data_IF_531994933158
#
_entry.id   IF_531994933158
#
_cell.length_a   1.000
_cell.length_b   1.000
_cell.length_c   1.000
_cell.angle_alpha   90.00
_cell.angle_beta   90.00
_cell.angle_gamma   90.00
#
_symmetry.space_group_name_H-M   'P 1'
#
loop_
_entity.id
_entity.type
_entity.pdbx_description
1 polymer ?
#
# COMPACT_ATOMS: atom_id res chain seq x y z
N UNK A 1 8.76 -15.17 10.53
CA UNK A 1 8.62 -14.48 8.85
C UNK A 1 7.19 -14.79 8.57
N UNK A 2 6.06 -14.16 8.60
CA UNK A 2 4.30 -14.42 7.82
C UNK A 2 4.23 -13.77 6.72
N UNK A 3 4.93 -12.63 6.17
CA UNK A 3 4.51 -11.85 4.88
C UNK A 3 5.98 -11.85 4.14
N UNK A 4 5.87 -12.02 3.20
CA UNK A 4 7.43 -11.62 2.10
C UNK A 4 6.85 -11.34 1.34
N UNK A 5 7.90 -10.03 0.59
CA UNK A 5 7.55 -9.46 -0.69
C UNK A 5 8.97 -9.41 -1.56
N UNK A 6 9.11 -8.57 -2.51
CA UNK A 6 10.03 -8.65 -3.52
C UNK A 6 9.90 -7.48 -3.99
N UNK A 7 11.46 -7.06 -4.39
CA UNK A 7 11.34 -5.79 -5.52
C UNK A 7 10.99 -5.33 -6.48
N UNK A 8 10.09 -4.98 -7.23
CA UNK A 8 9.74 -4.99 -8.77
C UNK A 8 10.05 -4.14 -9.99
N UNK A 9 10.42 -4.43 -10.70
CA UNK A 9 10.28 -3.61 -11.57
C UNK A 9 9.27 -3.33 -12.96
N UNK A 10 9.18 -1.66 -12.36
CA UNK A 10 7.81 -1.52 -13.63
C UNK A 10 8.04 -0.93 -14.79
N UNK A 11 7.54 -1.32 -15.75
CA UNK A 11 8.01 -1.27 -17.12
C UNK A 11 6.55 -0.44 -17.35
N UNK A 12 6.50 0.77 -18.64
CA UNK A 12 5.58 1.08 -19.55
C UNK A 12 4.46 -0.13 -20.54
N UNK A 13 3.54 0.30 -21.05
CA UNK A 13 3.00 -0.13 -22.02
C UNK A 13 3.87 -0.87 -23.18
N UNK A 14 4.90 -0.50 -23.46
CA UNK A 14 5.96 -0.92 -24.57
C UNK A 14 6.87 -1.80 -23.72
N UNK A 15 7.14 -1.77 -21.96
CA UNK A 15 8.04 -3.11 -22.15
C UNK A 15 9.06 -1.88 -21.46
N UNK A 16 9.07 -0.32 -22.11
CA UNK A 16 10.34 0.33 -21.33
C UNK A 16 10.38 0.71 -19.93
N UNK A 17 11.49 0.23 -18.86
CA UNK A 17 11.77 0.56 -17.28
C UNK A 17 11.59 1.86 -17.39
N UNK A 18 10.43 2.06 -16.25
CA UNK A 18 9.64 3.25 -15.74
C UNK A 18 10.74 3.45 -14.47
N UNK A 19 10.25 2.46 -13.53
CA UNK A 19 11.28 2.60 -12.57
C UNK A 19 11.94 1.12 -11.43
N UNK A 20 12.14 0.94 -10.74
CA UNK A 20 12.40 -0.33 -9.29
C UNK A 20 11.69 -0.01 -8.25
N UNK A 21 10.79 -0.39 -8.19
CA UNK A 21 10.19 -0.17 -6.40
C UNK A 21 10.94 -0.85 -5.52
N UNK A 22 11.46 -1.05 -4.23
CA UNK A 22 12.46 -1.68 -3.47
C UNK A 22 11.55 -0.91 -2.24
N UNK A 23 11.00 -1.79 -1.80
CA UNK A 23 10.21 -1.50 -0.36
C UNK A 23 11.48 -2.29 0.95
N UNK A 24 11.45 -1.55 1.80
CA UNK A 24 12.40 -1.42 3.35
C UNK A 24 12.79 -3.21 3.43
N UNK A 25 13.74 -3.61 3.42
CA UNK A 25 14.05 -5.31 3.69
C UNK A 25 13.33 -5.58 5.40
N UNK A 26 13.62 -5.28 6.25
CA UNK A 26 13.53 -5.38 7.47
C UNK A 26 11.75 -4.83 8.10
N UNK A 27 11.47 -5.61 8.87
CA UNK A 27 10.23 -5.20 9.37
C UNK A 27 9.66 -4.47 9.79
N UNK A 28 10.98 -3.34 10.82
CA UNK A 28 10.99 -1.92 10.80
C UNK A 28 10.30 -1.20 10.35
N UNK A 29 11.54 -1.45 9.36
CA UNK A 29 11.12 -0.17 7.83
C UNK A 29 9.96 -0.62 7.39
N UNK A 30 9.44 -1.79 7.11
CA UNK A 30 8.05 -1.88 6.80
C UNK A 30 7.03 -1.60 7.64
N UNK A 31 7.13 -1.33 9.14
CA UNK A 31 6.05 -0.71 9.54
C UNK A 31 6.14 0.72 9.61
N UNK A 32 7.44 1.64 8.93
CA UNK A 32 7.35 2.71 9.33
C UNK A 32 6.83 2.94 8.08
N UNK A 33 6.91 2.30 7.01
CA UNK A 33 6.85 2.39 5.35
C UNK A 33 5.04 2.48 5.52
N UNK A 34 4.14 1.12 6.25
CA UNK A 34 3.11 0.73 6.17
C UNK A 34 2.10 1.92 7.18
N UNK A 35 2.40 1.86 7.75
CA UNK A 35 1.43 3.54 8.29
C UNK A 35 1.55 4.52 6.95
N UNK A 36 2.54 4.99 6.06
CA UNK A 36 2.21 6.21 5.42
C UNK A 36 2.12 5.55 3.67
N UNK A 37 1.84 4.68 3.25
CA UNK A 37 1.57 3.95 2.33
C UNK A 37 1.67 2.67 2.57
N UNK A 38 1.09 1.94 1.12
CA UNK A 38 1.05 0.12 0.69
C UNK A 38 2.75 0.06 0.36
N UNK A 39 3.93 -0.36 0.98
CA UNK A 39 5.21 -0.39 0.78
C UNK A 39 5.39 -2.19 -0.01
N UNK A 40 4.35 -2.89 -0.48
CA UNK A 40 4.52 -4.01 -0.82
C UNK A 40 3.48 -4.03 -2.71
N UNK A 41 4.60 -4.45 -3.30
CA UNK A 41 4.32 -4.76 -4.54
C UNK A 41 2.98 -5.86 -4.68
N UNK A 42 2.01 -5.40 -4.71
CA UNK A 42 1.00 -7.25 -3.72
C UNK A 42 0.80 -8.10 -5.10
N UNK A 43 1.58 -7.74 -5.92
CA UNK A 43 1.94 -9.32 -7.17
C UNK A 43 3.27 -9.78 -6.67
N UNK A 44 4.30 -9.54 -5.72
CA UNK A 44 5.18 -9.98 -5.29
C UNK A 44 5.33 -10.83 -3.75
N UNK A 45 3.61 -10.92 -3.24
CA UNK A 45 3.27 -11.20 -1.69
C UNK A 45 3.70 -12.51 -2.13
N UNK A 46 4.66 -13.53 -0.54
CA UNK A 46 3.70 -14.40 -0.59
C UNK A 46 3.47 -14.50 1.35
N UNK A 47 2.81 -15.16 1.95
CA UNK A 47 2.66 -15.19 2.91
C UNK A 47 1.45 -16.75 3.39
N UNK A 48 2.07 -16.88 4.92
CA UNK A 48 1.29 -18.08 5.30
C UNK A 48 0.02 -18.14 5.29
N UNK A 49 -0.23 -19.18 4.74
CA UNK A 49 -2.00 -19.34 4.71
C UNK A 49 -2.91 -19.34 5.82
N UNK A 50 -2.44 -20.07 7.22
CA UNK A 50 -3.31 -20.16 8.36
C UNK A 50 -2.83 -18.64 8.87
N UNK A 51 -2.08 -18.06 8.81
CA UNK A 51 -1.80 -16.23 9.17
C UNK A 51 -3.12 -15.31 8.18
N UNK A 52 -3.26 -15.70 7.23
CA UNK A 52 -4.35 -14.96 6.40
C UNK A 52 -5.26 -15.64 6.71
N UNK A 53 -5.71 -16.94 6.71
CA UNK A 53 -6.94 -17.35 7.47
C UNK A 53 -7.51 -16.68 8.83
N UNK A 54 -6.23 -16.35 9.47
CA UNK A 54 -6.73 -16.26 11.01
C UNK A 54 -6.41 -14.82 10.82
N UNK A 55 -6.72 -13.69 10.42
CA UNK A 55 -6.68 -12.58 9.77
C UNK A 55 -7.60 -11.92 9.27
N UNK A 56 -8.87 -13.05 8.26
CA UNK A 56 -9.45 -12.92 7.94
C UNK A 56 -9.63 -12.73 6.32
N UNK A 57 -8.78 -13.28 5.51
CA UNK A 57 -8.62 -12.57 4.11
C UNK A 57 -8.86 -11.54 4.03
N UNK A 58 -9.08 -11.30 2.52
CA UNK A 58 -9.38 -9.89 1.98
C UNK A 58 -10.79 -9.44 2.29
N UNK A 59 -11.45 -8.16 3.02
CA UNK A 59 -12.36 -7.59 3.03
C UNK A 59 -13.09 -7.34 1.82
N UNK A 60 -14.03 -7.97 1.57
CA UNK A 60 -14.42 -7.99 0.20
C UNK A 60 -15.98 -6.68 0.05
N UNK A 61 -16.31 -5.96 1.59
CA UNK A 61 -16.66 -4.30 1.40
C UNK A 61 -15.73 -3.47 0.97
N UNK A 62 -14.67 -3.72 0.78
CA UNK A 62 -13.91 -3.06 0.59
C UNK A 62 -13.26 -2.55 -1.21
N UNK A 63 -13.68 -2.09 -2.04
CA UNK A 63 -13.91 -1.46 -3.12
C UNK A 63 -12.32 -1.39 -4.22
N UNK A 64 -10.99 -1.04 -2.98
CA UNK A 64 -10.26 -1.09 -3.37
C UNK A 64 -8.97 -1.40 -2.22
N UNK A 65 -7.74 -1.23 -2.11
CA UNK A 65 -6.92 -1.23 -1.37
C UNK A 65 -6.94 -2.46 -0.13
N UNK A 66 -7.68 -3.67 -0.88
CA UNK A 66 -7.84 -4.80 0.19
C UNK A 66 -6.54 -5.43 0.89
N UNK A 67 -5.24 -5.08 -0.36
CA UNK A 67 -4.34 -5.95 0.47
C UNK A 67 -3.60 -4.88 1.34
N UNK A 68 -3.72 -3.56 1.07
CA UNK A 68 -3.40 -2.86 2.35
C UNK A 68 -3.46 -2.93 3.94
N UNK A 69 -4.88 -2.97 3.82
CA UNK A 69 -6.22 -3.40 4.56
C UNK A 69 -5.45 -4.78 5.63
N UNK A 70 -5.63 -5.73 4.63
CA UNK A 70 -4.41 -7.34 5.17
C UNK A 70 -3.60 -6.91 5.14
N UNK A 71 -1.96 -6.12 4.91
CA UNK A 71 -1.02 -6.28 5.51
C UNK A 71 -1.58 -5.01 6.55
N UNK A 72 -1.87 -4.57 7.21
CA UNK A 72 -1.97 -3.60 8.65
C UNK A 72 -2.32 -4.71 9.36
N UNK A 73 -3.87 -5.76 9.01
CA UNK A 73 -4.48 -6.72 10.07
C UNK A 73 -2.82 -7.48 10.60
N UNK A 74 -2.49 -8.05 9.50
CA UNK A 74 -0.84 -9.27 9.39
C UNK A 74 0.14 -8.66 9.99
N UNK A 75 0.59 -6.95 9.85
CA UNK A 75 1.57 -6.85 10.78
C UNK A 75 1.60 -7.10 12.37
N UNK A 76 0.35 -7.35 12.90
CA UNK A 76 0.50 -7.11 14.12
C UNK A 76 0.05 -8.67 14.84
N UNK A 77 0.26 -9.75 13.68
CA UNK A 77 0.25 -10.95 14.45
C UNK A 77 1.41 -11.59 13.94
N UNK A 78 2.22 -10.84 12.81
CA UNK A 78 3.51 -11.39 12.44
C UNK A 78 4.73 -10.39 12.00
N UNK A 79 6.05 -10.70 11.65
CA UNK A 79 7.10 -10.11 11.07
C UNK A 79 6.45 -9.74 9.69
N UNK A 80 7.55 -9.52 8.73
CA UNK A 80 7.49 -8.68 7.76
C UNK A 80 8.68 -8.74 6.92
N UNK A 81 9.31 -9.05 5.81
CA UNK A 81 10.21 -9.11 4.98
C UNK A 81 10.30 -8.49 3.45
N UNK A 82 11.08 -7.60 2.77
CA UNK A 82 10.76 -7.74 1.22
C UNK A 82 12.78 -8.30 1.02
N UNK A 83 12.61 -9.02 -0.20
CA UNK A 83 13.66 -9.31 -0.19
C UNK A 83 14.38 -8.27 -1.67
N UNK A 84 15.44 -7.86 -1.21
CA UNK A 84 16.10 -7.18 -2.54
C UNK A 84 16.37 -7.37 -3.99
N UNK A 85 16.09 -8.44 -4.53
CA UNK A 85 15.83 -9.22 -5.82
C UNK A 85 14.64 -8.99 -6.22
N UNK A 86 15.06 -8.56 -7.51
CA UNK A 86 13.78 -8.10 -8.64
C UNK A 86 13.34 -9.06 -9.21
N UNK A 87 11.98 -9.79 -8.34
CA UNK A 87 11.15 -10.80 -9.29
C UNK A 87 10.11 -10.66 -9.73
N UNK A 88 9.44 -9.81 -9.85
CA UNK A 88 8.00 -9.43 -10.25
C UNK A 88 8.94 -8.34 -11.70
N UNK A 89 7.77 -8.10 -12.31
CA UNK A 89 8.08 -7.47 -13.38
C UNK A 89 6.20 -6.72 -13.78
N UNK A 90 5.99 -5.30 -13.12
CA UNK A 90 4.78 -4.69 -12.92
C UNK A 90 4.68 -3.76 -14.34
N UNK A 91 3.56 -4.66 -15.19
CA UNK A 91 3.28 -3.42 -16.20
C UNK A 91 2.18 -1.90 -16.02
N UNK A 92 2.70 -0.99 -16.15
CA UNK A 92 1.52 0.26 -15.81
C UNK A 92 1.07 0.84 -17.12
N UNK A 93 -0.14 0.06 -16.90
CA UNK A 93 -1.16 0.14 -18.47
C UNK A 93 -2.06 1.50 -17.78
N UNK A 94 -2.34 2.37 -19.02
CA UNK A 94 -3.90 3.32 -18.82
C UNK A 94 -4.85 2.67 -18.23
N UNK A 95 -5.97 3.45 -17.65
CA UNK A 95 -7.24 2.67 -16.92
C UNK A 95 -6.33 1.89 -15.61
N UNK A 96 -5.91 2.40 -14.47
CA UNK A 96 -5.80 1.01 -13.62
C UNK A 96 -6.52 1.50 -12.60
N UNK A 97 -6.66 0.74 -11.79
CA UNK A 97 -7.99 0.67 -11.10
C UNK A 97 -7.82 1.55 -9.17
N UNK A 98 -6.22 1.72 -9.35
CA UNK A 98 -5.55 2.69 -8.63
C UNK A 98 -5.33 4.38 -8.85
N UNK A 99 -5.69 4.58 -10.03
CA UNK A 99 -5.73 5.82 -10.74
C UNK A 99 -7.38 5.86 -10.55
N UNK A 100 -8.03 5.11 -11.15
CA UNK A 100 -9.61 5.03 -11.53
C UNK A 100 -10.22 5.50 -10.35
N UNK A 101 -10.02 4.63 -9.14
CA UNK A 101 -10.85 4.63 -8.16
C UNK A 101 -10.32 5.06 -6.67
N UNK A 102 -9.34 6.49 -7.46
CA UNK A 102 -8.25 7.22 -6.06
C UNK A 102 -9.51 7.89 -5.21
N UNK A 103 -10.25 8.30 -5.25
CA UNK A 103 -11.35 8.80 -3.97
C UNK A 103 -11.43 7.59 -3.20
N UNK A 104 -12.09 6.38 -3.90
CA UNK A 104 -12.29 5.23 -2.96
C UNK A 104 -11.18 5.02 -2.08
N UNK A 105 -9.87 4.84 -2.93
CA UNK A 105 -8.52 4.42 -2.17
C UNK A 105 -8.15 5.38 -1.19
N UNK A 106 -8.22 6.82 -1.23
CA UNK A 106 -7.78 7.32 -0.49
C UNK A 106 -8.67 7.57 1.11
N UNK A 107 -10.03 7.14 0.83
CA UNK A 107 -10.90 7.28 1.66
C UNK A 107 -10.49 5.56 2.75
N UNK A 108 -10.63 4.67 1.88
CA UNK A 108 -10.14 2.98 2.54
C UNK A 108 -8.62 3.41 3.02
N UNK A 109 -7.74 4.00 2.89
CA UNK A 109 -6.53 4.45 3.56
C UNK A 109 -6.34 4.89 4.22
N UNK A 110 -7.38 6.14 4.08
CA UNK A 110 -7.49 7.04 5.74
C UNK A 110 -8.34 6.37 6.85
N UNK A 111 -9.36 5.45 6.73
CA UNK A 111 -10.16 4.45 7.62
C UNK A 111 -8.85 3.73 7.98
N UNK A 112 -8.21 2.79 7.19
CA UNK A 112 -7.37 1.66 7.65
C UNK A 112 -6.36 2.31 8.53
N UNK A 113 -5.78 3.10 8.12
CA UNK A 113 -4.45 4.22 9.06
C UNK A 113 -5.27 5.05 10.32
N UNK A 114 -6.41 5.24 10.24
CA UNK A 114 -7.25 5.97 11.38
C UNK A 114 -7.67 4.51 12.79
N UNK A 115 -7.64 3.83 12.27
CA UNK A 115 -8.18 2.08 12.64
C UNK A 115 -6.94 1.95 13.66
N UNK A 116 -6.06 1.51 12.67
CA UNK A 116 -5.00 1.00 13.70
C UNK A 116 -4.14 2.33 14.55
N UNK A 117 -4.22 3.64 14.03
CA UNK A 117 -3.50 4.54 15.00
C UNK A 117 -4.35 4.46 17.23
N UNK A 118 -6.45 4.18 16.10
CA UNK A 118 -6.85 4.32 17.45
C UNK A 118 -7.06 2.89 18.31
N UNK A 119 -6.24 1.68 17.79
CA UNK A 119 -6.26 0.66 18.23
C UNK A 119 -4.57 0.10 19.06
N UNK A 120 -4.04 1.43 18.64
CA UNK A 120 -2.73 1.73 19.44
C UNK A 120 -1.34 0.72 18.82
N UNK A 121 -1.76 0.71 17.50
CA UNK A 121 -0.92 -0.36 16.97
C UNK A 121 0.38 0.73 16.36
N UNK A 122 0.07 2.12 15.94
CA UNK A 122 1.06 3.26 16.18
C UNK A 122 0.92 4.40 17.38
N UNK A 123 1.69 4.92 17.41
CA UNK A 123 1.68 5.96 18.46
C UNK A 123 0.47 7.50 17.84
N UNK A 124 0.39 8.30 18.79
CA UNK A 124 -1.05 8.83 18.17
C UNK A 124 -0.31 9.78 17.40
N UNK A 125 0.74 10.61 17.86
CA UNK A 125 1.48 11.33 16.46
C UNK A 125 1.28 10.87 14.77
N UNK A 126 1.49 9.42 14.62
CA UNK A 126 0.77 8.98 13.26
C UNK A 126 -0.55 9.22 13.22
N UNK A 127 -1.46 9.71 13.44
CA UNK A 127 -2.61 10.37 12.75
C UNK A 127 -2.56 11.28 11.94
N UNK A 128 -1.41 12.23 11.78
CA UNK A 128 -1.24 13.03 10.49
C UNK A 128 -1.00 12.00 9.89
N UNK A 129 -0.98 10.65 9.05
CA UNK A 129 -0.81 10.30 7.97
C UNK A 129 -2.22 9.39 7.44
N UNK A 130 -3.15 9.32 8.91
CA UNK A 130 -4.84 9.22 8.48
C UNK A 130 -5.16 10.60 8.22
N UNK A 131 -4.83 11.61 8.21
CA UNK A 131 -4.55 12.69 8.01
C UNK A 131 -4.94 13.33 6.40
N UNK A 132 -3.47 13.08 6.12
CA UNK A 132 -3.24 13.51 5.00
C UNK A 132 -4.09 13.20 3.72
N UNK A 133 -4.65 11.84 3.57
CA UNK A 133 -5.91 11.37 2.51
C UNK A 133 -6.90 12.30 2.59
N UNK A 134 -7.53 12.52 3.88
CA UNK A 134 -8.58 13.45 3.97
C UNK A 134 -8.43 14.72 3.53
N UNK A 135 -7.21 15.59 3.32
CA UNK A 135 -6.79 16.64 3.18
C UNK A 135 -6.53 16.63 2.05
N UNK A 136 -6.33 15.47 0.81
CA UNK A 136 -6.09 15.57 -0.31
C UNK A 136 -7.19 15.31 -1.15
N UNK A 137 -8.41 14.06 -0.47
CA UNK A 137 -9.79 14.12 -0.81
C UNK A 137 -10.53 15.88 -0.69
N UNK A 138 -10.21 16.53 -0.03
CA UNK A 138 -10.75 17.97 0.22
C UNK A 138 -10.55 18.85 -0.80
N UNK A 139 -9.01 18.38 -1.81
CA UNK A 139 -8.78 19.35 -3.09
C UNK A 139 -9.71 18.69 -4.42
N UNK A 140 -10.46 19.38 -4.73
CA UNK A 140 -10.98 19.36 -6.21
C UNK A 140 -10.14 18.17 -7.01
N UNK A 141 -10.90 16.74 -7.67
CA UNK A 141 -9.95 16.03 -8.15
C UNK A 141 -8.91 16.94 -9.67
N UNK A 142 -9.47 18.10 -10.46
CA UNK A 142 -8.76 18.46 -11.16
C UNK A 142 -6.99 19.17 -10.40
N UNK A 143 -7.01 19.56 -9.54
CA UNK A 143 -5.96 20.25 -8.58
C UNK A 143 -5.01 19.27 -8.42
N UNK A 144 -5.89 17.46 -8.26
CA UNK A 144 -4.88 16.37 -7.23
C UNK A 144 -4.05 16.22 -8.66
N UNK A 145 -5.28 15.76 -9.67
CA UNK A 145 -4.20 15.28 -11.36
C UNK A 145 -3.16 15.86 -11.70
N UNK A 146 -3.37 17.74 -11.45
CA UNK A 146 -2.12 18.46 -11.83
C UNK A 146 -0.78 18.66 -10.84
N UNK A 147 -1.52 18.07 -9.24
CA UNK A 147 -0.32 18.31 -8.43
C UNK A 147 0.73 16.33 -9.03
N UNK A 148 -0.27 15.80 -9.19
CA UNK A 148 0.31 14.40 -9.57
C UNK A 148 1.11 14.31 -10.97
N UNK A 149 0.89 15.47 -11.84
CA UNK A 149 1.51 14.87 -13.25
C UNK A 149 2.61 16.09 -12.95
N UNK A 150 2.30 16.57 -12.12
CA UNK A 150 3.97 17.78 -11.51
C UNK A 150 4.98 16.49 -10.79
N UNK A 151 4.30 15.90 -9.56
CA UNK A 151 5.04 15.17 -9.09
C UNK A 151 5.59 13.88 -9.52
N UNK A 152 5.60 13.84 -10.55
CA UNK A 152 5.76 12.32 -11.62
C UNK A 152 5.79 11.32 -11.00
N UNK A 153 4.70 11.20 -10.36
CA UNK A 153 3.67 9.74 -9.18
C UNK A 153 2.52 9.14 -10.31
#
# INVERSE_FOLDING_TARGET
MGLLGTAAREVDGAGRQVRVVRPPEDDAGLRRALIRENPFVHSSVMLRRGLCEQAGGYDEALPVAQDYDLWMRLSRATRMASLRDVLVVRRLLPGRVSVEREGDRLRTEARVRWQAVRRGDYPWWCAGHALRPTVALALPAALRRGLRAALGR
#
